data_IF_962600687714
#
_entry.id   IF_962600687714
#
_cell.length_a   1.000
_cell.length_b   1.000
_cell.length_c   1.000
_cell.angle_alpha   90.00
_cell.angle_beta   90.00
_cell.angle_gamma   90.00
#
_symmetry.space_group_name_H-M   'P 1'
#
loop_
_entity.id
_entity.type
_entity.pdbx_description
1 polymer ?
#
# COMPACT_ATOMS: atom_id res chain seq x y z
N UNK A 1 2.59 -59.59 17.30
CA UNK A 1 2.65 -59.03 15.93
C UNK A 1 2.41 -57.62 15.77
N UNK A 2 3.60 -57.12 16.10
CA UNK A 2 3.20 -54.89 15.86
C UNK A 2 3.49 -55.27 14.55
N UNK A 3 2.65 -54.04 13.84
CA UNK A 3 2.74 -53.20 12.83
C UNK A 3 2.06 -52.14 12.44
N UNK A 4 2.87 -51.26 13.32
CA UNK A 4 3.32 -49.60 13.07
C UNK A 4 2.27 -49.24 11.81
N UNK A 5 1.61 -48.46 12.08
CA UNK A 5 0.66 -47.32 11.39
C UNK A 5 2.01 -46.18 11.28
N UNK A 6 2.89 -45.88 10.63
CA UNK A 6 3.90 -44.72 10.76
C UNK A 6 2.96 -43.40 9.65
N UNK A 7 3.45 -42.64 10.54
CA UNK A 7 3.86 -41.30 10.70
C UNK A 7 3.70 -40.86 9.10
N UNK A 8 2.63 -40.02 8.89
CA UNK A 8 2.76 -39.30 7.57
C UNK A 8 1.67 -38.22 7.98
N UNK A 9 2.15 -37.27 9.19
CA UNK A 9 1.70 -35.79 9.13
C UNK A 9 3.14 -35.10 8.60
N UNK A 10 2.91 -34.65 7.04
CA UNK A 10 3.78 -33.98 6.44
C UNK A 10 3.79 -32.52 7.52
N UNK A 11 4.63 -32.18 8.14
CA UNK A 11 4.77 -30.72 9.28
C UNK A 11 4.83 -29.90 7.60
N UNK A 12 3.88 -28.77 7.36
CA UNK A 12 3.51 -27.60 7.15
C UNK A 12 4.17 -26.51 8.01
N UNK A 13 5.32 -26.55 8.05
CA UNK A 13 5.58 -25.74 8.63
C UNK A 13 5.15 -23.87 8.49
N UNK A 14 4.35 -23.70 9.16
CA UNK A 14 3.62 -22.58 9.30
C UNK A 14 4.93 -21.98 10.59
N UNK A 15 5.24 -20.63 9.77
CA UNK A 15 5.92 -19.76 10.39
C UNK A 15 5.87 -19.36 11.39
N UNK A 16 6.28 -19.59 13.02
CA UNK A 16 5.64 -19.23 14.21
C UNK A 16 5.74 -17.86 14.18
N UNK A 17 4.98 -17.15 13.64
CA UNK A 17 5.02 -15.23 14.07
C UNK A 17 4.57 -15.45 15.70
N UNK A 18 6.10 -15.46 16.26
CA UNK A 18 6.29 -14.85 17.33
C UNK A 18 5.11 -13.50 17.79
N UNK A 19 4.43 -13.35 18.68
CA UNK A 19 4.10 -12.38 19.48
C UNK A 19 5.25 -11.59 19.50
N UNK A 20 5.37 -10.84 19.16
CA UNK A 20 6.13 -9.88 19.64
C UNK A 20 5.02 -8.75 19.91
N UNK A 21 4.32 -8.67 21.51
CA UNK A 21 3.93 -7.06 21.75
C UNK A 21 5.24 -6.43 22.31
N UNK A 22 5.52 -5.60 21.04
CA UNK A 22 6.08 -4.47 21.20
C UNK A 22 5.18 -3.59 22.04
N UNK A 23 5.32 -3.20 23.01
CA UNK A 23 5.04 -1.65 23.53
C UNK A 23 5.90 -1.45 22.29
N UNK A 24 5.48 -0.02 22.11
CA UNK A 24 6.24 0.54 20.79
C UNK A 24 6.85 1.88 22.13
N UNK A 25 8.26 1.03 22.14
CA UNK A 25 9.37 1.80 23.28
C UNK A 25 10.16 2.63 22.40
N UNK A 26 10.00 3.06 21.10
CA UNK A 26 10.36 4.09 20.39
C UNK A 26 9.73 4.96 19.76
N UNK A 27 9.65 6.45 19.78
CA UNK A 27 8.94 7.60 19.04
C UNK A 27 8.73 7.23 17.88
N UNK A 28 8.10 6.67 16.78
CA UNK A 28 8.12 6.83 15.48
C UNK A 28 9.06 5.65 15.17
N UNK A 29 9.56 5.00 13.70
CA UNK A 29 9.53 5.67 12.68
C UNK A 29 10.00 4.33 11.79
N UNK A 30 9.06 4.35 10.64
CA UNK A 30 9.48 4.01 9.69
C UNK A 30 10.29 5.32 8.45
N UNK A 31 10.76 6.00 9.10
CA UNK A 31 11.35 7.51 8.32
C UNK A 31 12.64 7.28 7.79
N UNK A 32 13.51 5.98 8.27
CA UNK A 32 14.47 5.87 6.79
C UNK A 32 14.37 6.00 5.59
N UNK A 33 13.33 5.30 5.44
CA UNK A 33 12.62 4.66 4.26
C UNK A 33 11.86 5.75 3.66
N UNK A 34 10.75 6.23 4.68
CA UNK A 34 9.93 7.30 4.17
C UNK A 34 10.76 8.99 3.44
N UNK A 35 12.10 8.89 4.04
CA UNK A 35 12.61 9.95 4.00
C UNK A 35 13.55 10.29 2.69
N UNK A 36 13.55 8.90 2.13
CA UNK A 36 13.68 8.39 0.16
C UNK A 36 12.89 8.93 -0.31
N UNK A 37 11.76 9.40 -0.01
CA UNK A 37 10.48 9.89 -1.16
C UNK A 37 11.44 11.25 -1.48
N UNK A 38 12.07 11.76 -2.29
CA UNK A 38 12.22 13.13 -2.79
C UNK A 38 11.64 13.45 -4.14
N UNK A 39 11.05 12.93 -4.96
CA UNK A 39 10.58 12.42 -6.19
C UNK A 39 9.04 11.92 -6.40
N UNK A 40 8.15 11.84 -7.72
CA UNK A 40 7.54 11.18 -8.02
C UNK A 40 7.55 9.66 -8.24
N UNK A 41 8.99 9.42 -8.70
CA UNK A 41 9.05 7.98 -9.11
C UNK A 41 9.20 7.59 -7.41
N UNK A 42 10.25 7.31 -6.95
CA UNK A 42 10.30 7.27 -5.47
C UNK A 42 8.90 7.24 -4.68
N UNK A 43 8.16 8.03 -5.07
CA UNK A 43 6.87 7.32 -4.23
C UNK A 43 6.10 7.06 -4.53
N UNK A 44 5.93 6.48 -6.30
CA UNK A 44 5.50 5.73 -7.05
C UNK A 44 5.76 4.14 -6.60
N UNK A 45 7.24 4.04 -6.23
CA UNK A 45 8.05 2.60 -6.34
C UNK A 45 7.04 2.43 -4.42
N UNK A 46 7.52 3.38 -3.55
CA UNK A 46 6.80 2.83 -2.27
C UNK A 46 5.75 2.69 -2.02
N UNK A 47 4.39 3.01 -2.73
CA UNK A 47 3.19 3.12 -2.79
C UNK A 47 2.51 2.08 -3.68
N UNK A 48 3.15 1.66 -4.95
CA UNK A 48 2.95 0.19 -5.30
C UNK A 48 3.71 -0.81 -4.08
N UNK A 49 4.51 -0.66 -3.66
CA UNK A 49 5.46 -1.48 -2.59
C UNK A 49 4.38 -2.01 -1.47
N UNK A 50 3.47 -0.74 -1.15
CA UNK A 50 2.69 -1.01 0.42
C UNK A 50 1.52 -1.73 -0.46
N UNK A 51 0.99 -1.65 -1.65
CA UNK A 51 0.18 -1.87 -2.45
C UNK A 51 0.24 -3.21 -2.19
N UNK A 52 1.65 -3.94 -2.38
CA UNK A 52 1.72 -5.07 -2.47
C UNK A 52 1.31 -6.48 -1.26
N UNK A 53 1.99 -5.48 -0.17
CA UNK A 53 2.00 -6.01 1.25
C UNK A 53 0.49 -5.70 1.36
N UNK A 54 0.00 -4.92 1.41
CA UNK A 54 -1.74 -5.04 1.42
C UNK A 54 -2.36 -5.83 1.29
N UNK A 55 -2.43 -6.56 -0.01
CA UNK A 55 -3.33 -7.25 -0.97
C UNK A 55 -2.30 -8.48 -0.73
N UNK A 56 -0.92 -9.11 -0.20
CA UNK A 56 -0.40 -10.31 0.76
C UNK A 56 -1.24 -10.52 1.66
N UNK A 57 -0.99 -9.71 2.54
CA UNK A 57 -1.90 -9.31 3.96
C UNK A 57 -3.14 -9.93 3.93
N UNK A 58 -4.29 -9.62 2.78
CA UNK A 58 -5.53 -9.52 2.61
C UNK A 58 -5.55 -11.14 2.06
N UNK A 59 -4.52 -11.36 1.51
CA UNK A 59 -4.80 -13.16 0.57
C UNK A 59 -4.79 -13.76 2.13
N UNK A 60 -3.77 -13.17 2.53
CA UNK A 60 -3.14 -14.38 3.89
C UNK A 60 -4.01 -14.84 4.94
N UNK A 61 -4.79 -13.49 5.37
CA UNK A 61 -6.22 -13.43 6.28
C UNK A 61 -7.25 -14.67 5.90
N UNK A 62 -7.26 -14.99 4.49
CA UNK A 62 -8.23 -16.18 4.24
C UNK A 62 -7.58 -17.58 4.98
N UNK A 63 -6.67 -17.70 5.20
CA UNK A 63 -6.47 -19.11 5.06
C UNK A 63 -6.18 -19.29 6.70
N UNK A 64 -6.42 -18.09 7.68
CA UNK A 64 -6.68 -18.28 9.09
C UNK A 64 -7.76 -18.94 9.15
N UNK A 65 -9.39 -18.57 8.80
CA UNK A 65 -10.17 -19.45 9.50
C UNK A 65 -10.47 -20.97 8.78
N UNK A 66 -9.77 -21.15 7.40
CA UNK A 66 -9.78 -22.29 7.02
C UNK A 66 -8.48 -23.09 7.42
N UNK A 67 -7.85 -22.86 8.17
CA UNK A 67 -6.55 -23.47 8.65
C UNK A 67 -7.67 -24.00 10.44
N UNK A 68 -8.08 -22.79 11.21
CA UNK A 68 -8.55 -23.47 12.49
C UNK A 68 -9.66 -23.98 12.19
N UNK A 69 -10.74 -23.96 11.15
CA UNK A 69 -11.74 -24.84 11.12
C UNK A 69 -11.03 -26.70 10.34
N UNK A 70 -9.57 -26.43 9.46
CA UNK A 70 -9.04 -27.86 9.55
C UNK A 70 -8.62 -28.36 10.85
N UNK A 71 -8.32 -27.85 11.95
CA UNK A 71 -7.64 -28.65 13.27
C UNK A 71 -8.67 -28.23 13.87
N UNK A 72 -10.06 -27.89 14.16
CA UNK A 72 -11.50 -28.27 14.67
C UNK A 72 -12.08 -30.08 13.71
N UNK A 73 -11.92 -29.70 12.83
CA UNK A 73 -12.46 -31.25 11.71
C UNK A 73 -11.43 -32.22 12.13
N UNK A 74 -9.95 -31.58 12.34
CA UNK A 74 -8.89 -33.07 12.78
C UNK A 74 -9.20 -33.24 14.63
N UNK A 75 -9.36 -32.55 15.14
CA UNK A 75 -9.81 -32.75 16.54
C UNK A 75 -11.43 -33.50 16.52
N UNK A 76 -12.01 -33.67 16.23
CA UNK A 76 -13.51 -34.10 15.67
C UNK A 76 -13.50 -35.54 15.60
N UNK A 77 -12.67 -36.01 14.03
CA UNK A 77 -11.89 -36.94 13.82
C UNK A 77 -11.55 -37.69 14.73
N UNK A 78 -10.68 -37.48 15.53
CA UNK A 78 -9.48 -37.79 16.32
C UNK A 78 -10.31 -37.96 17.92
N UNK A 79 -11.25 -37.30 18.14
CA UNK A 79 -12.31 -37.42 19.33
C UNK A 79 -13.62 -38.77 18.98
N UNK A 80 -13.62 -38.83 17.53
CA UNK A 80 -14.60 -40.25 16.99
C UNK A 80 -13.73 -41.53 16.96
N UNK A 81 -12.58 -41.40 16.93
CA UNK A 81 -11.31 -42.92 16.95
C UNK A 81 -11.08 -42.80 18.09
N UNK A 82 -11.31 -41.88 19.00
CA UNK A 82 -11.07 -42.48 20.68
C UNK A 82 -11.36 -43.71 21.41
N UNK A 83 -10.59 -44.44 21.94
CA UNK A 83 -10.94 -45.41 22.52
C UNK A 83 -11.29 -44.81 24.50
N UNK A 84 -12.25 -44.45 24.00
CA UNK A 84 -12.52 -43.56 25.78
C UNK A 84 -13.66 -42.48 25.79
N UNK A 85 -14.82 -42.61 26.33
CA UNK A 85 -16.20 -41.10 26.82
C UNK A 85 -15.14 -40.15 27.14
N UNK A 86 -13.94 -40.09 27.94
CA UNK A 86 -13.44 -39.39 28.27
C UNK A 86 -12.51 -38.68 27.19
N UNK A 87 -11.67 -39.21 26.70
CA UNK A 87 -10.52 -39.04 25.83
C UNK A 87 -11.18 -38.42 24.53
N UNK A 88 -12.33 -38.71 24.00
CA UNK A 88 -13.99 -38.30 23.24
C UNK A 88 -13.94 -37.00 23.57
N UNK A 89 -14.56 -36.77 24.49
CA UNK A 89 -14.84 -36.11 25.42
C UNK A 89 -13.63 -34.34 25.24
N UNK A 90 -12.65 -34.57 25.65
CA UNK A 90 -11.13 -33.88 25.72
C UNK A 90 -11.23 -33.66 23.89
N UNK A 91 -11.39 -34.27 23.32
CA UNK A 91 -11.00 -34.06 21.72
C UNK A 91 -12.07 -33.03 21.12
N UNK A 92 -13.83 -33.43 21.46
CA UNK A 92 -14.77 -32.84 21.25
C UNK A 92 -14.70 -31.26 21.35
N UNK A 93 -14.38 -31.29 22.96
CA UNK A 93 -13.95 -29.72 23.29
C UNK A 93 -13.20 -28.87 22.83
N UNK A 94 -11.50 -29.40 22.36
CA UNK A 94 -10.63 -28.78 22.19
C UNK A 94 -11.46 -28.27 20.16
N UNK A 95 -11.89 -29.49 19.75
CA UNK A 95 -12.81 -28.77 18.39
C UNK A 95 -13.95 -28.20 18.34
N UNK A 96 -14.56 -28.23 19.55
CA UNK A 96 -15.82 -26.54 19.87
C UNK A 96 -14.90 -25.15 19.81
N UNK A 97 -13.71 -25.24 20.26
CA UNK A 97 -12.57 -23.95 20.52
C UNK A 97 -12.09 -23.74 19.32
N UNK A 98 -11.73 -24.28 18.21
CA UNK A 98 -10.93 -24.46 17.06
C UNK A 98 -12.25 -23.64 16.25
N UNK A 99 -13.98 -24.67 16.07
CA UNK A 99 -14.80 -24.10 15.56
C UNK A 99 -14.83 -22.58 15.88
N UNK A 100 -15.22 -22.20 17.07
CA UNK A 100 -15.35 -20.92 17.76
C UNK A 100 -14.41 -19.70 17.06
N UNK A 101 -13.08 -20.38 17.51
CA UNK A 101 -12.58 -18.95 16.74
C UNK A 101 -12.13 -18.85 15.01
N UNK A 102 -12.27 -20.40 14.52
CA UNK A 102 -12.63 -20.13 13.15
C UNK A 102 -14.02 -18.97 13.10
N UNK A 103 -15.28 -19.17 13.14
CA UNK A 103 -16.30 -18.45 12.97
C UNK A 103 -15.74 -17.00 13.09
N UNK A 104 -15.42 -16.69 14.49
CA UNK A 104 -15.18 -15.13 14.93
C UNK A 104 -14.06 -14.77 13.87
N UNK A 105 -12.11 -15.03 13.43
CA UNK A 105 -12.04 -14.68 12.32
C UNK A 105 -13.05 -14.77 11.34
N UNK A 106 -13.82 -15.90 10.56
CA UNK A 106 -14.83 -15.39 9.69
C UNK A 106 -15.53 -14.50 9.47
N UNK A 107 -16.06 -13.93 10.65
CA UNK A 107 -16.88 -13.47 11.08
C UNK A 107 -16.30 -11.80 10.73
N UNK A 108 -14.74 -11.64 11.10
CA UNK A 108 -13.91 -10.12 10.92
C UNK A 108 -13.53 -10.36 9.74
N UNK A 109 -13.12 -11.54 9.07
CA UNK A 109 -12.74 -11.35 7.86
C UNK A 109 -13.39 -10.12 6.37
N UNK A 110 -14.60 -10.34 5.95
CA UNK A 110 -15.18 -9.27 5.22
C UNK A 110 -14.22 -7.55 5.67
N UNK A 111 -14.41 -7.17 7.11
CA UNK A 111 -14.28 -5.98 6.66
C UNK A 111 -12.74 -5.90 6.71
N UNK A 112 -12.15 -7.05 7.25
CA UNK A 112 -10.44 -6.75 7.34
C UNK A 112 -9.90 -7.10 5.86
N UNK A 113 -10.41 -7.65 5.02
CA UNK A 113 -10.10 -7.55 3.40
C UNK A 113 -10.59 -6.01 2.71
N UNK A 114 -11.76 -6.17 3.48
CA UNK A 114 -12.28 -4.47 2.71
C UNK A 114 -11.60 -2.79 3.39
N UNK A 115 -10.86 -3.29 4.47
CA UNK A 115 -9.91 -2.07 4.74
C UNK A 115 -8.58 -2.12 4.43
N UNK A 116 -8.07 -3.43 4.05
CA UNK A 116 -6.96 -3.76 3.21
C UNK A 116 -6.98 -3.24 2.01
N UNK A 117 -7.64 -3.63 0.87
CA UNK A 117 -8.33 -3.19 0.19
C UNK A 117 -8.44 -2.24 -0.32
N UNK A 118 -9.34 -1.54 0.24
CA UNK A 118 -9.05 -0.34 0.08
C UNK A 118 -8.34 0.71 0.04
N UNK A 119 -7.45 0.51 0.85
CA UNK A 119 -5.94 1.35 1.69
C UNK A 119 -4.87 1.20 -0.05
N UNK A 120 -5.10 -0.22 -0.19
CA UNK A 120 -4.35 -1.00 -1.52
C UNK A 120 -4.79 -0.08 -3.12
N UNK A 121 -6.24 0.32 -2.73
CA UNK A 121 -6.98 0.76 -4.21
C UNK A 121 -6.63 2.09 -3.89
N UNK A 122 -6.34 3.05 -3.24
CA UNK A 122 -6.32 4.45 -2.33
C UNK A 122 -4.57 4.51 -2.66
N UNK A 123 -3.57 3.61 -2.62
CA UNK A 123 -2.59 4.32 -2.79
C UNK A 123 -2.06 3.83 -4.81
N UNK A 124 -2.78 2.50 -5.23
CA UNK A 124 -2.65 2.17 -6.80
C UNK A 124 -3.16 3.44 -7.43
N UNK A 125 -4.39 4.32 -6.96
CA UNK A 125 -5.15 5.33 -7.80
C UNK A 125 -3.84 6.45 -7.67
N UNK A 126 -3.07 6.59 -6.32
CA UNK A 126 -2.42 7.47 -6.10
C UNK A 126 -1.16 7.41 -7.22
N UNK A 127 -0.31 6.44 -7.68
CA UNK A 127 0.65 5.60 -7.91
C UNK A 127 0.48 5.98 -9.48
N UNK A 128 -0.68 5.48 -9.80
CA UNK A 128 -1.39 5.45 -11.15
C UNK A 128 -1.08 7.49 -11.80
N UNK A 129 -1.80 8.55 -10.32
CA UNK A 129 -1.93 9.66 -10.86
C UNK A 129 -0.63 10.29 -10.58
N UNK A 130 0.23 9.73 -10.44
CA UNK A 130 2.13 10.21 -10.30
C UNK A 130 2.47 9.85 -11.62
N UNK A 131 2.27 8.96 -12.38
CA UNK A 131 2.73 7.82 -13.32
C UNK A 131 1.79 8.88 -14.69
N UNK A 132 0.68 9.24 -14.67
CA UNK A 132 -0.04 10.63 -15.20
C UNK A 132 0.24 11.82 -15.34
N UNK A 133 0.45 11.76 -13.81
CA UNK A 133 1.53 13.37 -13.81
C UNK A 133 3.24 13.46 -14.89
N UNK A 134 3.88 12.07 -14.42
CA UNK A 134 4.73 12.40 -15.13
C UNK A 134 4.82 12.19 -16.54
N UNK A 135 3.87 11.18 -17.09
CA UNK A 135 3.56 11.04 -18.48
C UNK A 135 3.33 12.64 -19.46
N UNK A 136 2.54 13.65 -18.54
CA UNK A 136 1.99 14.61 -19.62
C UNK A 136 2.52 15.89 -18.89
N UNK A 137 2.83 16.10 -17.42
CA UNK A 137 3.64 17.46 -16.93
C UNK A 137 5.35 17.84 -17.84
N UNK A 138 5.04 18.86 -18.72
CA UNK A 138 5.71 19.27 -19.68
C UNK A 138 6.75 19.89 -18.59
N UNK A 139 8.06 18.98 -19.01
CA UNK A 139 9.49 19.73 -18.31
C UNK A 139 10.12 20.97 -18.88
N UNK A 140 9.90 20.39 -20.56
CA UNK A 140 11.02 21.30 -20.38
C UNK A 140 10.59 21.96 -22.64
N UNK A 141 10.45 23.02 -22.96
CA UNK A 141 9.77 23.43 -24.46
C UNK A 141 10.81 24.32 -24.49
N UNK A 142 11.23 23.50 -26.15
CA UNK A 142 12.66 23.75 -26.68
C UNK A 142 11.92 24.53 -27.72
N UNK A 143 12.60 25.65 -28.48
CA UNK A 143 12.08 26.13 -29.98
C UNK A 143 12.76 24.96 -30.84
N UNK A 144 12.10 24.62 -32.16
CA UNK A 144 12.59 24.37 -33.43
C UNK A 144 12.98 25.45 -34.06
N UNK A 145 13.76 25.14 -35.27
CA UNK A 145 13.60 26.34 -36.33
C UNK A 145 12.12 26.72 -36.48
N UNK A 146 12.44 27.77 -37.17
CA UNK A 146 10.92 28.48 -37.21
C UNK A 146 10.70 28.02 -39.00
N UNK A 147 9.37 28.54 -39.56
CA UNK A 147 9.50 28.57 -40.99
C UNK A 147 9.80 29.33 -41.58
N UNK A 148 10.14 29.78 -42.54
CA UNK A 148 10.11 31.08 -43.65
C UNK A 148 8.81 31.86 -43.29
N UNK A 149 9.82 32.89 -43.14
CA UNK A 149 8.14 33.88 -43.28
C UNK A 149 7.29 33.71 -44.58
N UNK A 150 5.85 33.99 -44.80
CA UNK A 150 4.58 33.57 -45.38
C UNK A 150 3.93 35.27 -44.70
N UNK A 151 2.68 35.22 -46.10
CA UNK A 151 1.56 36.38 -45.69
C UNK A 151 0.78 35.48 -45.03
N UNK A 152 -0.58 36.00 -44.23
CA UNK A 152 -1.67 35.81 -43.51
C UNK A 152 -2.82 36.97 -43.81
N UNK A 153 -3.92 36.42 -43.63
CA UNK A 153 -5.34 37.40 -43.50
C UNK A 153 -4.70 37.72 -42.06
N UNK A 154 -4.41 37.35 -40.72
CA UNK A 154 -4.68 37.47 -39.36
C UNK A 154 -3.32 38.08 -39.10
N UNK A 155 -3.78 39.52 -38.34
CA UNK A 155 -4.79 39.90 -37.97
C UNK A 155 -5.06 41.11 -39.00
N UNK A 156 -4.80 41.18 -39.62
CA UNK A 156 -4.77 41.93 -40.91
C UNK A 156 -4.25 41.45 -42.71
N UNK A 157 -5.43 42.09 -43.69
CA UNK A 157 -4.45 40.89 -44.65
C UNK A 157 -2.98 41.63 -45.00
N UNK A 158 -1.99 40.52 -45.18
CA UNK A 158 -0.94 40.90 -46.18
C UNK A 158 -0.02 40.81 -44.54
N UNK A 159 -0.67 40.36 -42.84
CA UNK A 159 0.31 39.95 -42.40
C UNK A 159 1.72 39.15 -42.65
N UNK A 160 2.65 39.46 -42.01
CA UNK A 160 3.65 38.68 -42.30
C UNK A 160 3.81 37.84 -41.13
N UNK A 161 4.04 36.51 -41.15
CA UNK A 161 3.88 35.20 -40.12
C UNK A 161 4.91 34.19 -40.20
N UNK A 162 5.12 34.05 -39.25
CA UNK A 162 6.18 32.48 -38.98
C UNK A 162 5.15 31.66 -38.15
N UNK A 163 5.96 30.27 -38.12
CA UNK A 163 5.19 29.40 -37.44
C UNK A 163 6.32 28.67 -36.96
N UNK A 164 6.07 28.68 -35.45
CA UNK A 164 7.35 27.65 -34.30
C UNK A 164 6.79 27.18 -33.87
N UNK A 165 7.17 25.86 -34.25
CA UNK A 165 6.97 24.67 -33.74
C UNK A 165 7.90 24.96 -32.10
N UNK A 166 7.43 23.97 -30.95
CA UNK A 166 8.39 23.34 -29.53
C UNK A 166 8.93 22.09 -29.95
N UNK A 167 9.53 21.65 -29.69
CA UNK A 167 10.01 20.07 -29.17
C UNK A 167 9.36 20.31 -27.56
N UNK A 168 8.59 18.88 -27.34
CA UNK A 168 8.00 19.08 -26.32
C UNK A 168 8.50 18.14 -25.01
N UNK A 169 9.58 18.13 -24.18
CA UNK A 169 9.62 16.67 -23.49
C UNK A 169 9.14 16.73 -22.15
N UNK A 170 8.47 15.74 -21.45
CA UNK A 170 7.89 15.14 -20.51
C UNK A 170 8.53 15.04 -19.42
N UNK A 171 8.52 14.59 -17.44
CA UNK A 171 9.08 13.91 -16.87
C UNK A 171 9.23 12.59 -17.55
N UNK A 172 8.25 11.94 -18.15
CA UNK A 172 8.28 10.77 -18.23
C UNK A 172 9.88 10.37 -19.19
N UNK A 173 10.24 11.20 -19.90
CA UNK A 173 11.04 11.42 -21.15
C UNK A 173 12.57 11.01 -20.78
N UNK A 174 12.84 11.36 -19.29
CA UNK A 174 14.40 11.43 -18.74
C UNK A 174 14.63 10.30 -18.32
N UNK A 175 13.95 9.19 -17.79
CA UNK A 175 13.97 8.06 -17.12
C UNK A 175 12.04 7.33 -16.70
N UNK A 176 11.73 6.46 -17.03
CA UNK A 176 10.86 5.55 -16.57
C UNK A 176 10.97 5.58 -15.26
N UNK A 177 10.26 5.53 -14.33
CA UNK A 177 10.28 4.65 -12.90
C UNK A 177 10.47 3.39 -12.74
N UNK A 178 11.87 3.19 -12.72
CA UNK A 178 11.77 1.62 -12.77
C UNK A 178 10.15 0.97 -11.52
N UNK A 179 9.73 -0.30 -12.27
CA UNK A 179 8.37 -0.40 -11.00
C UNK A 179 8.40 -2.12 -10.92
N UNK A 180 9.31 -2.62 -12.26
CA UNK A 180 8.90 -3.84 -12.65
C UNK A 180 9.49 -4.68 -11.71
N UNK A 181 10.85 -4.12 -10.64
CA UNK A 181 11.03 -5.06 -9.48
C UNK A 181 11.18 -3.82 -8.41
N UNK A 182 10.27 -4.03 -7.83
CA UNK A 182 9.94 -3.56 -6.23
C UNK A 182 11.43 -4.48 -5.19
N UNK A 183 11.71 -4.96 -4.85
CA UNK A 183 12.73 -5.89 -3.96
C UNK A 183 14.36 -5.83 -4.23
N UNK A 184 14.56 -5.16 -5.70
CA UNK A 184 16.37 -4.81 -5.79
C UNK A 184 16.28 -3.54 -6.33
N UNK A 185 18.08 -3.02 -6.36
CA UNK A 185 18.19 -1.83 -7.68
C UNK A 185 18.08 -0.52 -6.75
N UNK A 186 17.27 -0.33 -5.47
CA UNK A 186 16.57 1.08 -5.79
C UNK A 186 16.78 1.44 -4.24
N UNK A 187 16.57 2.48 -4.00
CA UNK A 187 16.51 3.54 -2.64
C UNK A 187 15.32 2.64 -1.55
N UNK A 188 14.04 2.65 -2.45
CA UNK A 188 13.43 2.00 -1.36
C UNK A 188 12.75 0.66 -2.53
N UNK A 189 13.10 -0.36 -1.16
CA UNK A 189 12.49 -1.65 -1.16
C UNK A 189 11.47 -2.42 -1.02
N UNK A 190 10.54 -3.18 -1.41
CA UNK A 190 9.10 -3.66 -0.32
C UNK A 190 9.56 -4.76 0.81
N UNK A 191 10.63 -5.82 1.10
CA UNK A 191 11.11 -5.99 2.28
C UNK A 191 11.39 -5.34 3.15
N UNK A 192 11.92 -4.09 2.85
CA UNK A 192 12.23 -3.14 3.74
C UNK A 192 10.95 -2.24 4.53
N UNK A 193 9.91 -1.99 4.01
CA UNK A 193 9.02 -1.69 4.31
C UNK A 193 8.02 -2.59 5.30
N UNK A 194 7.75 -1.75 6.69
CA UNK A 194 7.05 -2.13 7.82
C UNK A 194 5.72 -2.03 7.72
N UNK A 195 4.38 -1.84 7.78
CA UNK A 195 3.45 -1.67 7.69
C UNK A 195 2.82 -1.45 9.17
N UNK A 196 2.67 -2.14 10.19
CA UNK A 196 3.40 -1.81 11.58
C UNK A 196 4.14 -0.73 12.31
N UNK A 197 4.81 -0.20 11.31
CA UNK A 197 5.81 1.13 12.07
C UNK A 197 5.80 2.08 11.01
N UNK A 198 4.53 2.18 10.47
CA UNK A 198 4.10 3.35 9.68
C UNK A 198 3.33 4.45 10.59
N UNK A 199 3.27 5.96 10.53
CA UNK A 199 2.79 6.83 11.05
C UNK A 199 2.42 8.15 10.56
N UNK A 200 3.12 7.96 9.61
CA UNK A 200 3.09 9.18 8.44
C UNK A 200 3.12 8.46 7.06
N UNK A 201 2.49 9.14 6.07
CA UNK A 201 3.36 8.75 4.29
C UNK A 201 4.05 10.53 4.03
N UNK A 202 5.21 10.27 3.48
CA UNK A 202 5.64 10.88 2.81
C UNK A 202 5.43 10.91 1.37
N UNK A 203 4.86 12.41 0.92
CA UNK A 203 3.45 12.29 -0.28
C UNK A 203 3.91 13.45 -1.34
N UNK A 204 4.29 13.50 -2.28
CA UNK A 204 4.33 14.82 -3.15
C UNK A 204 2.90 15.67 -2.67
N UNK A 205 2.96 17.19 -2.25
CA UNK A 205 2.02 18.06 -2.60
C UNK A 205 0.70 17.53 -3.58
N UNK A 206 -0.37 17.53 -3.23
CA UNK A 206 -1.01 17.25 -4.27
C UNK A 206 -1.15 18.48 -5.55
N UNK A 207 -0.82 19.88 -4.51
CA UNK A 207 -0.75 21.04 -5.69
C UNK A 207 0.45 20.98 -6.56
N UNK A 208 1.27 20.38 -6.11
CA UNK A 208 2.42 19.77 -7.56
C UNK A 208 2.35 19.05 -8.36
N UNK A 209 0.90 18.40 -7.81
CA UNK A 209 0.21 17.66 -9.37
C UNK A 209 -0.22 18.59 -10.36
N UNK A 210 -0.11 19.53 -11.03
CA UNK A 210 -0.35 20.21 -11.89
C UNK A 210 0.08 20.09 -13.42
N UNK A 211 -0.22 20.64 -14.10
CA UNK A 211 0.50 21.68 -15.71
C UNK A 211 1.24 22.50 -14.87
N UNK A 212 2.20 22.66 -16.25
CA UNK A 212 3.36 23.27 -16.73
C UNK A 212 2.14 24.71 -17.10
N UNK A 213 2.93 25.72 -15.93
CA UNK A 213 2.64 27.08 -16.85
C UNK A 213 3.09 27.30 -17.97
N UNK A 214 2.87 27.55 -18.96
CA UNK A 214 3.28 27.65 -20.37
C UNK A 214 3.81 29.23 -20.70
N UNK A 215 4.93 30.24 -20.92
CA UNK A 215 5.20 31.55 -21.56
C UNK A 215 5.60 31.15 -22.59
N UNK A 216 4.44 32.19 -23.65
CA UNK A 216 4.73 32.35 -24.56
C UNK A 216 5.32 33.43 -25.33
N UNK A 217 6.58 34.22 -25.53
CA UNK A 217 7.43 35.48 -26.14
C UNK A 217 7.06 35.64 -27.42
N UNK A 218 6.74 36.39 -27.81
CA UNK A 218 7.10 36.53 -29.27
C UNK A 218 7.77 37.67 -29.31
N UNK A 219 8.86 38.42 -30.11
CA UNK A 219 10.00 39.17 -29.93
C UNK A 219 9.48 39.39 -31.87
N UNK A 220 9.79 40.94 -31.91
CA UNK A 220 9.75 41.69 -33.45
C UNK A 220 11.35 42.87 -33.23
N UNK A 221 11.82 42.90 -34.12
CA UNK A 221 12.52 44.34 -33.96
C UNK A 221 13.01 44.34 -35.81
N UNK A 222 12.46 45.80 -35.92
CA UNK A 222 12.61 46.43 -36.96
C UNK A 222 11.54 46.34 -38.29
N UNK A 223 11.39 46.25 -39.89
CA UNK A 223 10.61 46.42 -40.37
C UNK A 223 11.03 45.08 -41.27
N UNK A 224 10.19 43.40 -40.26
CA UNK A 224 10.07 42.19 -40.60
C UNK A 224 9.94 42.47 -42.68
N UNK A 225 10.44 42.03 -43.82
CA UNK A 225 9.58 42.55 -44.91
C UNK A 225 9.80 40.77 -45.59
N UNK A 226 8.65 41.27 -46.85
CA UNK A 226 9.03 39.62 -47.24
C UNK A 226 10.07 38.88 -47.13
N UNK A 227 10.55 37.47 -47.53
CA UNK A 227 11.95 36.83 -47.47
C UNK A 227 12.56 36.32 -46.17
N UNK A 228 11.84 36.31 -44.96
CA UNK A 228 12.58 35.89 -43.59
C UNK A 228 13.09 33.88 -43.57
N UNK A 229 14.33 33.67 -44.11
CA UNK A 229 14.68 32.43 -43.32
C UNK A 229 15.03 32.12 -42.30
N UNK A 230 15.01 30.85 -41.61
CA UNK A 230 14.85 30.14 -40.38
C UNK A 230 16.31 30.76 -39.78
N UNK A 231 16.45 31.55 -38.64
CA UNK A 231 18.21 32.02 -38.09
C UNK A 231 18.72 30.72 -37.61
N UNK A 232 20.14 30.59 -38.24
CA UNK A 232 20.57 29.22 -37.82
C UNK A 232 21.05 30.01 -36.53
N UNK A 233 21.55 29.09 -35.43
CA UNK A 233 21.98 29.13 -34.27
C UNK A 233 20.68 30.00 -33.12
N UNK A 234 19.49 30.25 -33.66
CA UNK A 234 18.40 31.27 -32.98
C UNK A 234 17.17 30.54 -32.95
N UNK A 235 17.50 28.97 -32.98
CA UNK A 235 15.22 28.37 -33.15
C UNK A 235 14.56 29.57 -32.46
N UNK A 236 13.30 29.35 -33.52
CA UNK A 236 12.43 30.03 -33.16
C UNK A 236 12.02 31.62 -33.94
N UNK A 237 13.23 31.96 -34.34
CA UNK A 237 13.50 33.07 -35.01
C UNK A 237 13.96 32.88 -36.05
N UNK A 238 13.09 34.17 -37.12
CA UNK A 238 13.52 34.30 -38.67
C UNK A 238 14.07 35.52 -38.77
N UNK A 239 14.95 35.72 -39.93
CA UNK A 239 15.82 36.79 -40.05
C UNK A 239 15.68 37.38 -42.01
N UNK A 240 15.99 38.86 -42.90
CA UNK A 240 16.16 38.52 -43.61
C UNK A 240 17.25 38.55 -44.31
N UNK A 241 18.30 38.25 -43.40
CA UNK A 241 19.93 37.83 -43.99
C UNK A 241 20.14 36.51 -42.84
N UNK A 242 20.80 35.51 -43.64
CA UNK A 242 20.70 34.19 -42.91
C UNK A 242 21.84 33.92 -41.93
N UNK A 243 22.32 34.92 -41.94
CA UNK A 243 23.48 34.68 -40.84
C UNK A 243 23.00 35.92 -39.91
N UNK A 244 23.24 34.81 -38.43
CA UNK A 244 23.60 35.65 -37.21
C UNK A 244 22.97 36.67 -37.01
N UNK A 245 21.18 37.06 -36.97
CA UNK A 245 20.32 37.57 -36.35
C UNK A 245 20.80 39.20 -36.65
N UNK A 246 21.87 39.18 -36.96
CA UNK A 246 22.47 40.93 -37.47
C UNK A 246 22.27 41.85 -38.35
N UNK A 247 21.25 41.53 -38.51
CA UNK A 247 20.30 42.72 -39.79
C UNK A 247 19.62 43.48 -39.10
N UNK A 248 19.13 43.04 -37.81
CA UNK A 248 17.94 44.14 -36.85
C UNK A 248 16.84 44.03 -37.19
N UNK A 249 16.57 42.96 -38.41
CA UNK A 249 14.48 42.76 -38.69
C UNK A 249 14.86 41.17 -38.28
N UNK A 250 14.12 41.30 -37.18
CA UNK A 250 13.88 39.98 -36.52
C UNK A 250 12.22 39.36 -36.56
N UNK A 251 11.41 38.17 -36.67
CA UNK A 251 10.44 37.98 -36.35
C UNK A 251 10.33 36.62 -35.49
N UNK A 252 9.88 36.38 -34.33
CA UNK A 252 9.51 35.04 -34.14
C UNK A 252 9.43 34.36 -32.81
N UNK A 253 9.11 33.65 -31.96
CA UNK A 253 8.43 33.29 -30.75
C UNK A 253 9.55 32.26 -30.08
N UNK A 254 9.47 32.49 -28.67
CA UNK A 254 10.04 31.29 -27.62
C UNK A 254 8.71 30.88 -26.93
N UNK A 255 8.67 29.55 -26.58
CA UNK A 255 8.09 29.23 -25.53
C UNK A 255 9.21 28.74 -24.34
N UNK A 256 8.58 28.84 -23.23
CA UNK A 256 9.27 28.23 -21.85
C UNK A 256 7.98 27.74 -20.99
N UNK A 257 8.62 26.83 -20.37
CA UNK A 257 7.64 25.75 -19.25
C UNK A 257 8.43 26.16 -18.05
N UNK A 258 7.44 26.49 -17.17
CA UNK A 258 7.29 26.62 -15.38
C UNK A 258 8.66 25.98 -14.99
N UNK A 259 9.53 26.19 -14.17
CA UNK A 259 10.06 24.96 -13.14
C UNK A 259 9.52 23.90 -12.99
N UNK A 260 10.23 22.50 -12.79
CA UNK A 260 9.62 21.48 -11.94
C UNK A 260 9.90 21.83 -10.62
N UNK A 261 8.86 21.59 -9.41
CA UNK A 261 8.80 21.93 -8.50
C UNK A 261 8.47 20.25 -7.56
N UNK A 262 8.77 19.33 -7.13
CA UNK A 262 8.25 18.00 -6.65
C UNK A 262 8.42 18.86 -5.11
N UNK A 263 7.61 18.78 -4.13
CA UNK A 263 7.42 18.80 -3.14
C UNK A 263 6.95 17.92 -2.20
N UNK A 264 7.80 16.78 -1.64
CA UNK A 264 7.12 15.57 -0.95
C UNK A 264 7.24 16.52 0.69
N UNK A 265 6.24 16.41 1.27
CA UNK A 265 5.49 16.41 2.77
C UNK A 265 5.23 15.05 3.39
N UNK A 266 5.34 15.31 4.78
CA UNK A 266 5.34 14.24 5.56
C UNK A 266 3.27 14.53 5.88
N UNK A 267 2.45 13.72 5.93
CA UNK A 267 1.30 13.77 5.84
C UNK A 267 0.63 12.42 6.94
N UNK A 268 0.36 12.84 7.88
CA UNK A 268 0.33 12.04 9.27
C UNK A 268 -1.02 11.18 8.83
N UNK A 269 -1.36 10.03 9.05
CA UNK A 269 -1.97 9.21 8.89
C UNK A 269 -3.19 8.73 10.41
N UNK A 270 -2.65 9.11 11.29
CA UNK A 270 -3.60 9.45 12.27
C UNK A 270 -4.05 10.73 13.05
N UNK A 271 -4.87 11.36 13.84
CA UNK A 271 -5.41 12.32 14.37
C UNK A 271 -4.52 12.85 15.22
N UNK A 272 -3.18 11.92 16.17
CA UNK A 272 -2.50 12.67 16.96
C UNK A 272 -1.24 11.89 16.10
N UNK A 273 -0.22 13.46 16.05
CA UNK A 273 1.08 13.12 15.53
C UNK A 273 1.72 12.52 16.33
N UNK A 274 2.02 11.10 15.62
CA UNK A 274 3.10 10.05 16.33
C UNK A 274 2.55 9.60 17.08
N UNK A 275 0.91 9.51 17.24
CA UNK A 275 0.52 8.36 18.37
C UNK A 275 -0.19 7.58 17.52
N UNK A 276 -0.49 6.12 17.56
CA UNK A 276 -1.65 5.04 16.89
C UNK A 276 -2.51 5.45 17.79
N UNK A 277 -3.76 5.56 16.70
CA UNK A 277 -5.13 5.79 17.76
C UNK A 277 -6.33 6.00 16.53
N UNK A 278 -7.01 6.79 16.63
CA UNK A 278 -8.06 6.71 15.73
C UNK A 278 -7.63 7.62 14.36
N UNK A 279 -8.27 7.12 13.45
CA UNK A 279 -7.71 7.45 11.78
C UNK A 279 -8.50 9.30 11.64
N UNK A 280 -7.44 10.39 10.74
CA UNK A 280 -8.14 11.27 10.30
C UNK A 280 -9.26 11.19 9.77
N UNK A 281 -10.17 12.17 10.43
CA UNK A 281 -11.76 12.48 10.01
C UNK A 281 -11.81 12.63 8.18
N UNK A 282 -12.89 12.05 7.84
CA UNK A 282 -13.63 12.67 6.23
C UNK A 282 -13.72 14.14 6.53
N UNK A 283 -12.92 14.65 6.16
CA UNK A 283 -13.01 15.91 5.41
C UNK A 283 -13.99 15.90 4.24
N UNK A 284 -15.60 16.48 4.84
CA UNK A 284 -16.40 16.25 3.92
C UNK A 284 -16.27 17.41 2.81
N UNK A 285 -16.74 17.22 1.44
CA UNK A 285 -17.29 17.63 0.32
C UNK A 285 -16.34 18.68 -0.31
N UNK A 286 -14.83 17.96 -1.19
CA UNK A 286 -14.23 18.66 -2.03
C UNK A 286 -14.61 17.96 -3.32
N UNK A 287 -14.65 18.38 -4.06
CA UNK A 287 -14.28 17.35 -5.63
C UNK A 287 -13.28 16.63 -6.20
N UNK A 288 -13.30 15.88 -6.13
CA UNK A 288 -12.70 14.33 -6.42
C UNK A 288 -11.54 14.43 -5.04
N UNK A 289 -12.55 14.61 -3.89
CA UNK A 289 -11.78 14.57 -2.46
C UNK A 289 -11.28 13.20 -2.31
N UNK A 290 -11.22 11.91 -2.58
CA UNK A 290 -10.85 10.15 -2.84
C UNK A 290 -9.31 10.72 -3.50
N UNK A 291 -8.96 11.29 -4.15
CA UNK A 291 -8.02 11.51 -4.93
C UNK A 291 -7.12 12.31 -4.20
N UNK A 292 -7.05 12.79 -2.96
CA UNK A 292 -5.82 13.95 -2.26
C UNK A 292 -5.15 12.76 -1.04
N UNK A 293 -3.75 13.37 -1.17
CA UNK A 293 -2.85 12.70 0.11
C UNK A 293 -3.78 12.32 1.37
N UNK A 294 -4.44 13.27 1.67
CA UNK A 294 -5.83 13.32 2.63
C UNK A 294 -6.52 11.81 2.61
N UNK A 295 -7.04 11.47 1.78
CA UNK A 295 -7.77 10.19 1.10
C UNK A 295 -6.96 9.07 1.37
N UNK A 296 -5.88 8.86 1.26
CA UNK A 296 -4.67 7.86 0.77
C UNK A 296 -3.88 7.62 2.40
N UNK A 297 -3.72 8.90 3.11
CA UNK A 297 -3.23 8.47 4.62
C UNK A 297 -4.80 8.05 5.66
N UNK A 298 -5.94 8.40 5.41
CA UNK A 298 -7.11 7.93 5.77
C UNK A 298 -7.19 6.28 5.70
N UNK A 299 -7.06 6.25 4.38
CA UNK A 299 -7.29 4.61 3.86
C UNK A 299 -6.70 3.84 4.62
N UNK A 300 -5.09 4.21 4.54
CA UNK A 300 -3.73 3.57 4.93
C UNK A 300 -4.00 3.31 6.66
N UNK A 301 -4.57 4.68 7.16
CA UNK A 301 -4.99 4.34 8.46
C UNK A 301 -6.00 3.39 8.93
N UNK A 302 -6.69 3.41 8.42
CA UNK A 302 -8.41 2.52 8.63
C UNK A 302 -7.52 0.70 8.30
N UNK A 303 -6.68 0.85 7.47
CA UNK A 303 -6.33 -0.82 6.96
C UNK A 303 -5.09 -0.77 7.85
N UNK A 304 -4.56 -0.15 9.16
CA UNK A 304 -3.46 -0.76 9.59
C UNK A 304 -4.08 -0.79 11.30
N UNK A 305 -4.91 0.04 11.61
CA UNK A 305 -6.18 -0.15 12.73
C UNK A 305 -6.56 -1.31 12.62
N UNK A 306 -6.42 -1.95 11.32
CA UNK A 306 -7.28 -3.56 11.74
C UNK A 306 -6.45 -4.67 12.22
N UNK A 307 -7.04 -5.35 13.50
CA UNK A 307 -6.59 -6.11 14.17
C UNK A 307 -6.43 -7.49 13.48
N UNK A 308 -5.24 -8.10 13.50
CA UNK A 308 -5.10 -8.88 12.82
C UNK A 308 -5.56 -10.36 13.09
N UNK A 309 -6.67 -10.82 12.22
CA UNK A 309 -7.04 -11.90 12.59
C UNK A 309 -6.35 -12.64 13.04
N UNK A 310 -6.53 -13.91 14.18
CA UNK A 310 -6.49 -14.18 15.37
C UNK A 310 -5.88 -15.66 15.13
N UNK A 311 -4.99 -15.79 14.47
CA UNK A 311 -4.72 -16.96 13.65
C UNK A 311 -4.27 -18.48 14.86
N UNK A 312 -4.21 -17.70 16.28
CA UNK A 312 -3.86 -18.91 17.67
C UNK A 312 -4.58 -20.42 17.33
N UNK A 313 -4.30 -21.19 17.49
CA UNK A 313 -4.50 -22.55 17.46
C UNK A 313 -4.71 -22.93 18.91
N UNK A 314 -5.70 -23.58 19.30
CA UNK A 314 -5.45 -24.46 20.55
C UNK A 314 -4.02 -25.42 20.31
N UNK A 315 -3.92 -26.10 19.45
CA UNK A 315 -3.69 -26.97 18.73
C UNK A 315 -1.37 -26.31 19.18
N UNK A 316 -1.82 -24.74 19.00
CA UNK A 316 -0.30 -24.51 19.38
C UNK A 316 -0.05 -23.87 21.02
N UNK A 317 -1.39 -23.66 21.63
CA UNK A 317 -0.81 -23.88 23.05
C UNK A 317 0.11 -24.45 23.96
N UNK A 318 0.67 -24.28 24.90
CA UNK A 318 1.24 -25.22 26.18
C UNK A 318 0.65 -25.60 26.68
N UNK A 319 0.70 -26.83 27.01
CA UNK A 319 -0.27 -27.93 27.96
C UNK A 319 0.12 -27.44 29.17
N UNK A 320 0.68 -26.48 29.53
CA UNK A 320 0.18 -25.98 31.11
C UNK A 320 -0.35 -24.85 31.27
N UNK A 321 -0.64 -24.40 29.72
CA UNK A 321 -1.73 -23.01 29.34
C UNK A 321 -3.21 -23.84 29.29
N UNK A 322 -3.05 -24.87 28.93
CA UNK A 322 -4.62 -26.26 28.31
C UNK A 322 -4.93 -26.40 29.66
N UNK A 323 -3.77 -26.79 30.86
CA UNK A 323 -4.58 -27.57 31.93
C UNK A 323 -5.08 -26.73 32.83
N UNK A 324 -4.73 -25.33 32.72
CA UNK A 324 -5.20 -24.17 33.76
C UNK A 324 -6.61 -23.78 32.81
N UNK A 325 -6.58 -24.16 32.02
CA UNK A 325 -8.27 -23.69 31.42
C UNK A 325 -9.41 -23.85 31.64
N UNK A 326 -10.37 -23.14 32.78
CA UNK A 326 -11.52 -22.95 32.90
C UNK A 326 -12.76 -22.97 31.82
N UNK A 327 -12.28 -22.75 30.81
CA UNK A 327 -13.16 -23.44 29.46
C UNK A 327 -13.27 -24.31 29.33
N UNK A 328 -12.06 -24.58 28.90
CA UNK A 328 -11.73 -26.06 28.35
C UNK A 328 -12.22 -27.23 28.99
N UNK A 329 -12.21 -26.80 30.56
CA UNK A 329 -12.69 -28.11 31.33
C UNK A 329 -14.19 -27.79 31.73
N UNK A 330 -14.64 -26.52 31.43
CA UNK A 330 -16.29 -26.31 31.41
C UNK A 330 -16.84 -27.14 30.01
N UNK A 331 -16.62 -26.86 29.11
CA UNK A 331 -16.38 -27.94 28.01
C UNK A 331 -16.60 -28.96 28.23
N UNK A 332 -15.58 -29.60 28.52
CA UNK A 332 -15.30 -31.10 28.75
C UNK A 332 -16.40 -32.09 29.74
N UNK A 333 -16.75 -30.81 30.80
CA UNK A 333 -17.89 -31.21 31.60
C UNK A 333 -18.93 -31.13 30.45
N UNK A 334 -19.42 -30.48 30.09
CA UNK A 334 -20.36 -30.37 29.47
C UNK A 334 -20.95 -31.53 27.90
N UNK A 335 -19.35 -32.10 27.86
CA UNK A 335 -19.69 -33.00 26.65
C UNK A 335 -19.77 -34.57 27.56
N UNK A 336 -19.36 -34.65 29.03
CA UNK A 336 -19.75 -35.67 29.59
C UNK A 336 -21.09 -36.03 30.53
N UNK A 337 -21.79 -34.59 30.15
CA UNK A 337 -22.83 -34.71 31.33
C UNK A 337 -22.91 -34.71 32.60
N UNK A 338 -21.53 -33.96 33.02
CA UNK A 338 -21.19 -33.59 34.54
C UNK A 338 -21.86 -32.50 35.01
N UNK A 339 -22.58 -32.23 36.52
CA UNK A 339 -22.78 -31.12 36.92
C UNK A 339 -21.65 -29.88 36.97
N UNK A 340 -22.53 -28.92 35.88
CA UNK A 340 -21.22 -27.70 36.21
C UNK A 340 -21.75 -26.50 37.78
N UNK A 341 -20.65 -27.04 38.53
CA UNK A 341 -21.06 -26.64 39.98
C UNK A 341 -20.50 -24.84 40.27
N UNK A 342 -20.64 -24.22 40.97
CA UNK A 342 -20.33 -22.86 41.10
C UNK A 342 -18.65 -22.71 41.48
N UNK A 343 -17.96 -24.04 42.22
CA UNK A 343 -17.03 -24.69 42.86
C UNK A 343 -16.11 -24.55 40.97
N UNK A 344 -16.17 -24.23 40.13
CA UNK A 344 -15.66 -24.61 38.81
C UNK A 344 -14.05 -23.92 38.38
N UNK A 345 -14.10 -22.67 39.18
CA UNK A 345 -12.71 -22.00 39.51
C UNK A 345 -11.68 -22.76 40.03
N UNK A 346 -11.96 -24.01 41.09
CA UNK A 346 -11.08 -24.75 41.20
C UNK A 346 -10.06 -25.46 40.68
N UNK A 347 -8.69 -24.35 40.78
CA UNK A 347 -7.48 -24.97 39.55
C UNK A 347 -7.17 -26.52 39.90
N UNK A 348 -7.54 -26.97 41.22
CA UNK A 348 -7.02 -28.52 41.19
C UNK A 348 -8.12 -29.33 40.30
N UNK A 349 -9.49 -28.93 40.58
CA UNK A 349 -10.50 -29.84 39.80
C UNK A 349 -10.63 -29.86 38.75
N UNK A 350 -10.04 -28.28 37.75
CA UNK A 350 -9.98 -28.12 36.37
C UNK A 350 -8.76 -29.02 35.47
N UNK A 351 -7.76 -28.93 36.12
CA UNK A 351 -6.28 -29.22 36.08
C UNK A 351 -6.57 -31.03 35.90
N UNK A 352 -7.06 -31.28 37.19
CA UNK A 352 -7.63 -33.00 37.07
C UNK A 352 -8.11 -33.58 36.00
N UNK A 353 -9.65 -32.78 35.90
CA UNK A 353 -10.48 -33.34 34.46
C UNK A 353 -9.54 -33.01 33.21
N UNK A 354 -9.40 -32.24 33.08
CA UNK A 354 -8.21 -31.69 31.81
C UNK A 354 -7.26 -32.85 31.50
N UNK A 355 -6.76 -32.83 32.99
CA UNK A 355 -5.62 -34.91 32.79
C UNK A 355 -6.08 -35.69 32.60
N UNK A 356 -7.27 -35.84 33.23
CA UNK A 356 -8.22 -37.02 33.12
C UNK A 356 -8.67 -37.75 31.46
N UNK A 357 -9.04 -36.63 30.67
CA UNK A 357 -9.36 -36.33 29.39
C UNK A 357 -8.47 -36.31 28.05
N UNK A 358 -7.30 -35.15 28.75
CA UNK A 358 -6.38 -34.81 27.64
C UNK A 358 -4.99 -35.18 27.78
N UNK A 359 -4.88 -35.29 29.11
CA UNK A 359 -3.39 -36.08 29.51
C UNK A 359 -2.91 -37.53 29.03
N UNK A 360 -1.56 -37.45 28.57
CA UNK A 360 -0.41 -38.30 28.10
C UNK A 360 -1.51 -39.68 28.34
N UNK A 361 -1.78 -40.97 27.35
CA UNK A 361 -1.69 -41.99 26.74
C UNK A 361 -0.27 -42.47 26.96
N UNK A 362 -0.31 -43.53 28.38
CA UNK A 362 0.77 -43.75 28.98
C UNK A 362 1.19 -45.28 27.73
#
# INVERSE_FOLDING_TARGET
MFISISLFVTLLSAAVLRRSAYAATTDGVDDARRQQVTDSCVEIRYDLALVSLLRQQATSGTSVPKALSANGAALRLAGAAATGKERAAGLRALASIEEANAMAALAQLPNYIQNLDAAATALANRAHRLIMYRELRIKTLNPTAATTASTDTLPAAATVVTTNKAAITTLASDANCSIDDLDSGHAVRRADIKPGEIYKLKMLNDADLKQADITLKAAVKGTPANGHTALTGHPGFVDDDDSSGSSGNYLGALGSASALSETPADIDIFDTPNKRGQCKAKTTSANWGSLTTAAVARAVCNALNMQKLNAASILQRRWTDIEADSEIATLIALQLNKPLTKDDNDKSKTKALIKSTLGPTE
#
